data_IF_971927073428
#
_entry.id   IF_971927073428
#
_cell.length_a   1.000
_cell.length_b   1.000
_cell.length_c   1.000
_cell.angle_alpha   90.00
_cell.angle_beta   90.00
_cell.angle_gamma   90.00
#
_symmetry.space_group_name_H-M   'P 1'
#
loop_
_entity.id
_entity.type
_entity.pdbx_description
1 polymer ?
#
# COMPACT_ATOMS: atom_id res chain seq x y z
N UNK A 1 -11.91 -9.50 5.98
CA UNK A 1 -11.29 -8.71 5.88
C UNK A 1 -10.91 -9.39 4.12
N UNK A 2 -11.05 -8.57 3.28
CA UNK A 2 -10.61 -8.49 1.51
C UNK A 2 -9.58 -8.14 1.45
N UNK A 3 -8.61 -8.93 0.54
CA UNK A 3 -7.18 -8.45 -0.23
C UNK A 3 -7.30 -7.33 -0.87
N UNK A 4 -6.00 -6.59 -0.95
CA UNK A 4 -6.03 -5.34 -1.68
C UNK A 4 -4.42 -5.39 -2.50
N UNK A 5 -4.57 -5.07 -3.82
CA UNK A 5 -3.09 -4.89 -4.30
C UNK A 5 -2.82 -3.11 -3.96
N UNK A 6 -1.90 -2.56 -3.37
CA UNK A 6 -2.11 -1.07 -3.51
C UNK A 6 -0.45 -0.78 -3.95
N UNK A 7 -1.00 0.37 -5.52
CA UNK A 7 0.02 1.22 -5.91
C UNK A 7 0.08 2.51 -5.57
N UNK A 8 0.87 2.72 -5.25
CA UNK A 8 1.41 4.47 -5.11
C UNK A 8 2.73 4.52 -5.87
N UNK A 9 2.71 5.28 -7.14
CA UNK A 9 3.63 6.43 -8.31
C UNK A 9 3.69 7.46 -7.81
N UNK A 10 4.97 7.90 -8.35
CA UNK A 10 5.04 9.11 -7.99
C UNK A 10 6.76 9.70 -8.94
N UNK A 11 7.17 10.65 -9.25
CA UNK A 11 8.13 11.46 -10.36
C UNK A 11 9.44 11.72 -9.37
N UNK A 12 10.53 11.19 -9.79
CA UNK A 12 12.00 11.55 -8.89
C UNK A 12 11.77 12.49 -8.15
N UNK A 13 11.32 13.59 -8.69
CA UNK A 13 11.35 15.18 -8.36
C UNK A 13 10.63 14.83 -6.96
N UNK A 14 9.53 14.83 -6.85
CA UNK A 14 8.24 14.67 -5.73
C UNK A 14 9.14 13.08 -4.49
N UNK A 15 10.06 12.29 -4.75
CA UNK A 15 10.90 11.21 -4.13
C UNK A 15 10.25 11.49 -2.36
N UNK A 16 9.40 10.98 -1.73
CA UNK A 16 9.79 11.49 0.12
C UNK A 16 11.22 10.91 0.51
N UNK A 17 11.27 9.79 -0.14
CA UNK A 17 12.43 8.79 0.41
C UNK A 17 13.29 10.22 0.66
N UNK A 18 13.56 11.75 -0.38
CA UNK A 18 14.77 12.52 0.02
C UNK A 18 14.86 13.44 0.89
N UNK A 19 13.67 13.15 1.50
CA UNK A 19 13.78 14.30 2.91
C UNK A 19 13.35 12.95 3.72
N UNK A 20 14.78 13.10 4.75
CA UNK A 20 14.66 12.05 6.14
C UNK A 20 13.28 11.74 6.76
N UNK A 21 12.84 13.04 7.21
CA UNK A 21 11.72 13.52 8.47
C UNK A 21 10.71 12.84 7.86
N UNK A 22 10.08 13.45 6.29
CA UNK A 22 8.77 12.23 5.75
C UNK A 22 9.51 11.07 5.25
N UNK A 23 10.48 10.60 5.11
CA UNK A 23 10.40 9.36 4.88
C UNK A 23 10.61 8.51 5.93
N UNK A 24 11.06 8.61 7.30
CA UNK A 24 10.63 8.37 8.42
C UNK A 24 9.56 8.38 8.82
N UNK A 25 8.37 9.82 8.81
CA UNK A 25 7.28 9.44 8.92
C UNK A 25 6.38 8.16 8.36
N UNK A 26 6.45 8.41 6.87
CA UNK A 26 5.69 7.43 6.25
C UNK A 26 6.19 6.06 6.68
N UNK A 27 7.29 5.60 6.87
CA UNK A 27 7.75 4.25 7.33
C UNK A 27 7.52 3.99 8.62
N UNK A 28 7.07 5.27 9.52
CA UNK A 28 5.89 4.54 10.75
C UNK A 28 4.92 4.73 11.00
N UNK A 29 4.50 5.40 9.74
CA UNK A 29 2.77 5.07 9.31
C UNK A 29 2.47 3.76 8.50
N UNK A 30 3.27 2.91 8.09
CA UNK A 30 3.04 1.78 7.13
C UNK A 30 3.32 0.18 7.86
N UNK A 31 4.12 0.89 8.71
CA UNK A 31 4.42 -0.36 10.31
C UNK A 31 3.53 -1.25 10.22
N UNK A 32 3.32 -2.52 10.80
CA UNK A 32 2.61 -3.38 10.96
C UNK A 32 1.50 -2.81 11.74
N UNK A 33 2.42 -2.90 13.03
CA UNK A 33 1.68 -2.73 14.54
C UNK A 33 0.82 -1.10 13.97
N UNK A 34 1.19 0.07 14.07
CA UNK A 34 0.57 1.17 13.54
C UNK A 34 -0.60 0.68 12.42
N UNK A 35 0.02 0.34 11.15
CA UNK A 35 -1.55 -0.10 10.37
C UNK A 35 -2.53 -0.70 10.80
N UNK A 36 -2.31 -1.75 11.70
CA UNK A 36 -3.57 -2.19 12.58
C UNK A 36 -3.90 -1.32 13.30
N UNK A 37 -4.13 -0.36 13.98
CA UNK A 37 -4.77 0.89 14.60
C UNK A 37 -5.73 1.42 13.36
N UNK A 38 -5.42 1.18 11.94
CA UNK A 38 -5.99 1.90 11.00
C UNK A 38 -7.20 0.74 10.38
N UNK A 39 -7.22 -0.56 11.17
CA UNK A 39 -7.88 -2.05 10.56
C UNK A 39 -7.14 -2.17 9.87
N UNK A 40 -5.92 -2.11 8.83
CA UNK A 40 -5.32 -2.67 8.27
C UNK A 40 -4.38 -3.82 8.19
N UNK A 41 -4.29 -5.21 8.01
CA UNK A 41 -3.14 -6.08 8.08
C UNK A 41 -1.98 -5.80 6.72
N UNK A 42 -0.95 -5.89 6.73
CA UNK A 42 -0.05 -5.70 5.28
C UNK A 42 0.53 -7.21 5.58
N UNK A 43 0.63 -7.73 4.16
CA UNK A 43 1.23 -8.64 4.00
C UNK A 43 3.05 -8.86 3.53
N UNK A 44 2.81 -7.68 3.03
CA UNK A 44 4.50 -6.92 2.38
C UNK A 44 4.11 -5.77 1.77
N UNK A 45 5.18 -5.28 1.84
CA UNK A 45 5.95 -3.95 1.27
C UNK A 45 7.36 -4.16 -0.15
N UNK A 46 6.94 -3.36 -0.82
CA UNK A 46 8.00 -3.04 -1.75
C UNK A 46 8.48 -2.00 -2.23
N UNK A 47 9.41 -1.54 -2.95
CA UNK A 47 9.71 -0.19 -3.47
C UNK A 47 10.47 -0.65 -4.65
N UNK A 48 10.20 -0.54 -6.09
CA UNK A 48 10.68 -0.97 -7.26
C UNK A 48 11.66 -0.44 -7.08
N UNK A 49 13.09 -0.53 -7.93
CA UNK A 49 14.38 -0.10 -7.92
C UNK A 49 14.15 1.36 -8.75
N UNK A 50 14.59 1.95 -8.74
CA UNK A 50 14.49 3.28 -9.56
C UNK A 50 13.46 3.61 -10.54
N UNK A 51 12.18 2.93 -9.96
CA UNK A 51 10.92 3.36 -10.62
C UNK A 51 10.12 4.26 -10.20
N UNK A 52 10.25 4.68 -8.50
CA UNK A 52 9.23 5.16 -7.66
C UNK A 52 8.09 4.68 -7.95
N UNK A 53 8.14 3.90 -7.53
CA UNK A 53 6.77 2.77 -7.08
C UNK A 53 6.82 2.14 -6.18
N UNK A 54 5.82 2.37 -5.36
CA UNK A 54 6.04 1.72 -3.75
C UNK A 54 4.52 0.66 -3.95
N UNK A 55 4.38 -0.48 -3.11
CA UNK A 55 3.19 -1.43 -3.36
C UNK A 55 3.43 -1.60 -2.35
N UNK A 56 1.73 -2.08 -1.92
CA UNK A 56 1.40 -2.77 -0.69
C UNK A 56 0.61 -3.87 -0.81
N UNK A 57 0.57 -5.04 -0.19
CA UNK A 57 0.00 -6.23 -0.28
C UNK A 57 -0.89 -6.27 1.01
N UNK A 58 -1.87 -5.92 1.62
CA UNK A 58 -2.78 -5.55 2.69
C UNK A 58 -4.09 -6.31 2.31
N UNK A 59 -4.39 -6.89 4.23
CA UNK A 59 -6.11 -6.79 4.26
C UNK A 59 -6.96 -5.87 4.64
N UNK A 60 -8.01 -5.41 4.24
CA UNK A 60 -9.01 -4.56 4.83
C UNK A 60 -10.23 -5.21 4.80
N UNK A 61 -10.99 -4.20 5.52
CA UNK A 61 -12.79 -4.68 5.42
C UNK A 61 -13.11 -3.60 4.50
N UNK A 62 -12.54 -2.29 4.36
CA UNK A 62 -13.16 -2.03 2.75
C UNK A 62 -11.94 -0.91 2.22
N UNK A 63 -12.30 -1.28 0.75
CA UNK A 63 -11.30 -0.05 0.28
C UNK A 63 -11.45 0.94 0.40
N UNK A 64 -12.56 1.73 0.85
CA UNK A 64 -12.53 2.87 1.47
C UNK A 64 -11.25 3.44 2.92
N UNK A 65 -11.16 2.36 3.70
CA UNK A 65 -10.15 2.05 4.84
C UNK A 65 -8.52 2.14 3.94
N UNK A 66 -8.63 1.67 3.08
CA UNK A 66 -6.93 1.66 2.54
C UNK A 66 -7.21 2.94 1.37
N UNK A 67 -7.95 3.75 1.17
CA UNK A 67 -8.13 4.65 0.90
C UNK A 67 -7.54 5.79 2.02
N UNK A 68 -8.07 6.23 2.92
CA UNK A 68 -8.21 6.44 4.06
C UNK A 68 -6.41 6.36 4.55
N UNK A 69 -6.02 5.17 4.73
CA UNK A 69 -4.39 4.96 5.20
C UNK A 69 -3.88 5.46 4.30
N UNK A 70 -3.91 5.18 3.00
CA UNK A 70 -3.11 5.84 2.24
C UNK A 70 -2.99 7.47 1.85
N UNK A 71 -3.92 8.13 2.20
CA UNK A 71 -3.49 9.63 2.32
C UNK A 71 -2.30 10.40 2.29
N UNK A 72 -1.32 10.07 3.63
CA UNK A 72 -0.60 10.85 3.41
C UNK A 72 0.21 10.40 2.27
N UNK A 73 0.48 9.25 1.59
CA UNK A 73 1.61 8.91 0.31
C UNK A 73 1.04 9.87 -1.22
N UNK A 74 -0.40 10.33 -1.08
CA UNK A 74 -1.62 11.30 -2.11
C UNK A 74 -0.75 12.60 -2.18
N UNK A 75 0.33 12.90 -0.94
CA UNK A 75 1.10 14.28 -1.10
C UNK A 75 2.31 14.26 -2.25
N UNK A 76 2.72 12.60 -2.25
CA UNK A 76 3.65 13.02 -3.45
C UNK A 76 3.13 12.46 -4.77
N UNK A 77 2.45 11.62 -4.99
CA UNK A 77 1.38 11.16 -6.22
C UNK A 77 0.43 10.26 -6.30
N UNK A 78 -0.23 9.71 -7.27
CA UNK A 78 -1.30 8.78 -6.93
C UNK A 78 -1.13 7.51 -6.28
N UNK A 79 -2.19 7.28 -5.76
CA UNK A 79 -2.55 5.78 -5.37
C UNK A 79 -3.47 5.28 -5.83
N UNK A 80 -3.66 3.92 -6.18
CA UNK A 80 -4.30 3.15 -7.00
C UNK A 80 -4.65 1.85 -5.99
N UNK A 81 -6.19 1.14 -5.69
CA UNK A 81 -6.29 0.23 -4.96
C UNK A 81 -6.99 -0.33 -5.72
N UNK A 82 -6.46 -1.74 -5.71
CA UNK A 82 -7.57 -2.94 -7.03
C UNK A 82 -7.70 -4.34 -5.48
N UNK A 83 -8.92 -4.82 -5.76
CA UNK A 83 -9.72 -6.10 -4.77
C UNK A 83 -8.59 -7.00 -5.69
N UNK A 84 -8.16 -7.74 -4.27
CA UNK A 84 -6.70 -8.98 -5.15
C UNK A 84 -7.77 -10.59 -4.35
N UNK A 85 -6.81 -11.36 -4.76
CA UNK A 85 -7.42 -12.78 -4.54
C UNK A 85 -5.71 -13.31 -4.34
N UNK A 86 -5.94 -14.57 -3.46
CA UNK A 86 -4.42 -15.20 -2.98
C UNK A 86 -5.00 -15.79 -4.09
N UNK A 87 -3.55 -17.06 -4.74
CA UNK A 87 -3.87 -17.57 -5.38
C UNK A 87 -4.47 -18.81 -4.93
N UNK A 88 -4.41 -19.47 -4.00
CA UNK A 88 -5.35 -20.63 -3.63
C UNK A 88 -6.58 -20.56 -3.85
N UNK A 89 -7.05 -19.06 -3.43
CA UNK A 89 -8.96 -18.53 -3.76
C UNK A 89 -8.81 -18.79 -5.11
N UNK A 90 -8.18 -18.42 -6.07
CA UNK A 90 -8.21 -18.36 -7.44
C UNK A 90 -7.94 -19.61 -8.24
N UNK A 91 -7.25 -20.78 -7.58
CA UNK A 91 -7.34 -22.39 -7.68
C UNK A 91 -8.77 -22.53 -7.62
N UNK A 92 -8.88 -22.85 -6.32
CA UNK A 92 -10.24 -22.87 -6.20
C UNK A 92 -11.27 -23.10 -6.74
N UNK A 93 -11.68 -21.62 -7.24
CA UNK A 93 -12.63 -20.94 -8.11
C UNK A 93 -12.13 -21.29 -9.37
N UNK A 94 -11.44 -21.97 -9.87
CA UNK A 94 -10.95 -22.27 -11.01
C UNK A 94 -11.04 -21.41 -12.32
N UNK A 95 -10.94 -20.30 -11.73
CA UNK A 95 -10.68 -18.93 -12.45
C UNK A 95 -10.15 -17.54 -11.57
N UNK A 96 -9.35 -16.60 -13.21
CA UNK A 96 -9.08 -15.55 -12.34
C UNK A 96 -10.12 -14.53 -12.18
#
# INVERSE_FOLDING_TARGET
MSLYFVRHQHDSATCPAKDPDMGQMLLQHINRQNARKFGIDIHGDCVLDGQHTFVLILDAETRDQVEQFMKPFKMAGPVEVWPASSCEVVVERAGC
#
